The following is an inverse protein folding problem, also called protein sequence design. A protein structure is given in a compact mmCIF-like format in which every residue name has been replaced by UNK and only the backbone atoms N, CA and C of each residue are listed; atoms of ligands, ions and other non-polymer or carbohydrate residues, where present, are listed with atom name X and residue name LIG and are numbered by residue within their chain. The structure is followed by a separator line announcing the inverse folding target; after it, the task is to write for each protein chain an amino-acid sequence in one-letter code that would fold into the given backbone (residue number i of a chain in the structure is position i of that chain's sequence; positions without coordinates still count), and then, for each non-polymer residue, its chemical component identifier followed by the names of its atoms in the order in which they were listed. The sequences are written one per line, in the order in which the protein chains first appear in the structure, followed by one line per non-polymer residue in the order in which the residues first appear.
data_IF_211138292703
#
_entry.id   IF_211138292703
#
_cell.length_a   1.000
_cell.length_b   1.000
_cell.length_c   1.000
_cell.angle_alpha   90.00
_cell.angle_beta   90.00
_cell.angle_gamma   90.00
#
_symmetry.space_group_name_H-M   'P 1'
#
loop_
_entity.id
_entity.type
_entity.pdbx_description
1 polymer ?
#
# COMPACT_ATOMS: atom_id res chain seq x y z
N UNK A 1 -13.56 8.33 -25.65
CA UNK A 1 -12.22 7.34 -24.80
C UNK A 1 -12.44 7.23 -23.81
N UNK A 2 -11.64 6.00 -23.60
CA UNK A 2 -11.66 5.59 -21.75
C UNK A 2 -10.84 6.34 -21.26
N UNK A 3 -9.94 7.35 -21.83
CA UNK A 3 -9.62 8.70 -20.99
C UNK A 3 -10.71 9.75 -20.30
N UNK A 4 -11.93 10.14 -21.82
CA UNK A 4 -12.40 10.74 -20.94
C UNK A 4 -13.70 10.25 -20.03
N UNK A 5 -13.99 9.03 -19.85
CA UNK A 5 -14.82 8.25 -19.60
C UNK A 5 -14.01 8.35 -17.28
N UNK A 6 -12.53 7.77 -17.49
CA UNK A 6 -11.42 7.97 -16.15
C UNK A 6 -11.81 9.58 -15.92
N UNK A 7 -11.33 10.25 -16.75
CA UNK A 7 -11.16 11.87 -15.94
C UNK A 7 -12.61 12.64 -15.25
N UNK A 8 -13.58 12.31 -16.47
CA UNK A 8 -14.77 12.74 -16.12
C UNK A 8 -15.77 11.76 -14.56
N UNK A 9 -15.12 10.74 -14.47
CA UNK A 9 -15.52 10.20 -12.90
C UNK A 9 -14.86 10.11 -11.87
N UNK A 10 -13.22 10.67 -12.16
CA UNK A 10 -12.39 10.27 -10.66
C UNK A 10 -11.95 11.74 -10.77
N UNK A 11 -11.99 12.85 -11.41
CA UNK A 11 -11.12 13.92 -11.41
C UNK A 11 -11.74 14.20 -10.13
N UNK A 12 -12.58 14.61 -9.16
CA UNK A 12 -13.05 15.15 -8.39
C UNK A 12 -13.13 14.43 -7.12
N UNK A 13 -12.77 13.42 -6.85
CA UNK A 13 -12.82 11.99 -6.40
C UNK A 13 -11.74 12.29 -4.81
N UNK A 14 -12.17 12.17 -3.39
CA UNK A 14 -10.88 12.22 -2.69
C UNK A 14 -10.66 11.08 -2.28
N UNK A 15 -9.23 11.07 -2.44
CA UNK A 15 -8.64 10.16 -2.35
C UNK A 15 -7.94 9.15 -3.72
N UNK A 16 -8.39 9.71 -4.84
CA UNK A 16 -8.76 9.49 -6.14
C UNK A 16 -7.28 8.24 -6.88
N UNK A 17 -6.30 8.20 -5.95
CA UNK A 17 -5.36 7.30 -6.04
C UNK A 17 -5.73 5.81 -5.52
N UNK A 18 -6.58 5.87 -4.24
CA UNK A 18 -6.78 4.58 -3.94
C UNK A 18 -8.23 3.94 -4.50
N UNK A 19 -8.94 4.51 -5.53
CA UNK A 19 -9.98 3.81 -6.08
C UNK A 19 -9.72 3.42 -7.63
N UNK A 20 -8.87 4.90 -8.08
CA UNK A 20 -9.02 5.10 -9.68
C UNK A 20 -8.55 3.48 -10.29
N UNK A 21 -7.33 3.05 -10.07
CA UNK A 21 -6.41 2.28 -10.52
C UNK A 21 -6.66 0.87 -10.38
N UNK A 22 -7.50 0.78 -9.17
CA UNK A 22 -8.23 -0.69 -8.50
C UNK A 22 -9.78 -1.06 -9.30
N UNK A 23 -10.22 0.17 -9.54
CA UNK A 23 -11.54 0.15 -10.33
C UNK A 23 -11.17 -0.29 -11.56
N UNK A 24 -10.49 0.52 -12.09
CA UNK A 24 -10.26 0.04 -13.80
C UNK A 24 -9.63 -1.33 -14.16
N UNK A 25 -8.48 -1.71 -12.80
CA UNK A 25 -8.45 -3.19 -12.83
C UNK A 25 -9.17 -4.44 -12.73
N UNK A 26 -10.02 -4.37 -11.89
CA UNK A 26 -11.05 -4.87 -11.88
C UNK A 26 -12.01 -5.17 -12.73
N UNK A 27 -12.53 -3.94 -13.58
CA UNK A 27 -13.02 -3.77 -14.64
C UNK A 27 -12.72 -3.84 -16.12
N UNK A 28 -11.39 -5.06 -16.07
CA UNK A 28 -11.03 -5.06 -17.25
C UNK A 28 -10.58 -7.12 -17.46
N UNK A 29 -10.21 -7.01 -18.26
CA UNK A 29 -9.67 -8.40 -18.80
C UNK A 29 -8.00 -8.62 -18.23
N UNK A 30 -7.68 -7.32 -17.46
CA UNK A 30 -6.39 -7.98 -16.50
C UNK A 30 -6.61 -8.03 -15.29
N UNK A 31 -7.71 -8.37 -15.12
CA UNK A 31 -8.09 -8.78 -13.18
C UNK A 31 -7.58 -10.29 -13.10
N UNK A 32 -7.80 -10.91 -14.44
CA UNK A 32 -6.96 -12.55 -14.09
C UNK A 32 -5.75 -12.63 -14.05
N UNK A 33 -4.76 -11.56 -14.07
CA UNK A 33 -3.47 -11.09 -13.99
C UNK A 33 -2.79 -11.05 -12.40
N UNK A 34 -4.20 -10.58 -11.17
CA UNK A 34 -3.90 -10.14 -10.06
C UNK A 34 -2.87 -10.81 -9.36
N UNK A 35 -2.27 -10.48 -8.81
CA UNK A 35 -1.02 -11.55 -7.79
C UNK A 35 -2.02 -12.11 -6.71
N UNK A 36 -2.77 -11.37 -6.09
CA UNK A 36 -3.55 -11.54 -5.17
C UNK A 36 -5.32 -10.96 -5.18
N UNK A 37 -6.13 -12.09 -5.69
CA UNK A 37 -7.31 -12.29 -6.09
C UNK A 37 -8.41 -12.13 -4.82
N UNK A 38 -7.63 -12.35 -3.65
CA UNK A 38 -8.62 -12.83 -2.64
C UNK A 38 -9.42 -11.76 -2.18
N UNK A 39 -8.93 -10.33 -2.50
CA UNK A 39 -9.61 -9.56 -1.54
C UNK A 39 -10.04 -9.86 -0.05
N UNK A 40 -8.59 -9.49 0.64
CA UNK A 40 -8.83 -9.94 1.66
C UNK A 40 -8.16 -8.77 2.89
N UNK A 41 -8.01 -7.42 2.14
CA UNK A 41 -7.13 -6.72 2.67
C UNK A 41 -5.99 -6.82 3.03
N UNK A 42 -5.04 -8.07 2.48
CA UNK A 42 -3.77 -8.70 3.00
C UNK A 42 -2.37 -7.60 2.27
N UNK A 43 -2.45 -7.28 3.15
CA UNK A 43 -0.94 -6.16 2.71
C UNK A 43 -0.05 -6.83 1.71
N UNK A 44 0.16 -8.06 1.44
CA UNK A 44 0.79 -8.75 0.05
C UNK A 44 0.30 -8.20 -0.79
N UNK A 45 -1.10 -7.82 -0.74
CA UNK A 45 -1.72 -7.73 -2.37
C UNK A 45 -0.68 -6.14 -3.15
N UNK A 46 -0.21 -5.42 -2.29
CA UNK A 46 0.54 -4.65 -2.60
C UNK A 46 1.82 -4.21 -2.54
N UNK A 47 2.46 -5.40 -1.40
CA UNK A 47 4.25 -5.88 -1.12
C UNK A 47 4.70 -4.58 -0.60
N UNK A 48 3.77 -4.01 0.52
CA UNK A 48 4.30 -3.04 1.72
C UNK A 48 3.49 -3.35 2.94
N UNK A 49 4.73 -3.56 3.44
CA UNK A 49 4.54 -3.63 5.20
C UNK A 49 4.15 -2.18 5.81
N UNK A 50 2.80 -2.06 5.99
CA UNK A 50 2.23 -1.29 6.89
C UNK A 50 1.77 -1.04 8.23
N UNK A 51 1.98 -0.79 9.03
CA UNK A 51 1.70 -0.34 10.73
C UNK A 51 0.07 0.34 11.28
N UNK A 52 -1.05 0.12 10.49
CA UNK A 52 -1.97 1.02 10.80
C UNK A 52 -2.24 1.04 12.65
N UNK A 53 -2.80 2.32 12.84
CA UNK A 53 -2.84 2.94 13.97
C UNK A 53 -4.05 3.96 13.60
N UNK A 54 -5.46 3.88 14.02
CA UNK A 54 -6.22 4.36 14.02
C UNK A 54 -6.87 5.19 12.82
N UNK A 55 -6.30 4.22 11.75
CA UNK A 55 -6.99 4.81 10.12
C UNK A 55 -5.79 5.30 9.77
N UNK A 56 -4.96 5.80 10.37
CA UNK A 56 -3.35 6.43 9.78
C UNK A 56 -2.32 5.44 9.76
N UNK A 57 -1.47 5.12 8.60
CA UNK A 57 0.11 4.59 8.97
C UNK A 57 0.80 5.13 10.22
N UNK A 58 1.49 4.59 10.71
CA UNK A 58 2.07 5.13 12.07
C UNK A 58 3.71 5.15 11.54
N UNK A 59 4.37 5.79 12.26
CA UNK A 59 5.84 5.40 12.13
C UNK A 59 6.31 4.30 12.61
N UNK A 60 7.58 3.46 11.88
CA UNK A 60 7.81 2.14 12.65
C UNK A 60 8.90 2.29 13.34
N UNK A 61 8.98 1.80 14.41
CA UNK A 61 10.03 1.71 15.58
C UNK A 61 10.93 0.49 15.58
N UNK A 62 11.91 0.36 16.32
CA UNK A 62 12.81 -0.75 16.35
C UNK A 62 12.27 -1.79 16.71
N UNK A 63 10.85 -1.48 17.80
CA UNK A 63 10.45 -3.01 17.50
C UNK A 63 9.57 -3.59 17.11
N UNK A 64 9.59 -3.11 15.90
CA UNK A 64 8.85 -3.56 14.49
C UNK A 64 10.31 -4.18 13.74
N UNK A 65 11.10 -4.08 13.88
CA UNK A 65 12.49 -4.93 13.35
C UNK A 65 11.63 -6.53 13.03
N UNK A 66 11.72 -6.87 13.38
CA UNK A 66 11.14 -8.18 13.68
C UNK A 66 10.44 -8.85 13.31
N UNK A 67 9.59 -7.86 12.85
CA UNK A 67 7.91 -8.16 12.58
C UNK A 67 8.34 -7.72 10.59
N UNK A 68 8.85 -6.38 10.69
CA UNK A 68 9.45 -6.44 9.15
C UNK A 68 10.89 -7.50 8.29
N UNK A 69 11.05 -8.05 8.98
CA UNK A 69 12.57 -8.64 8.79
C UNK A 69 11.64 -10.10 8.66
N UNK A 70 10.52 -10.57 8.74
CA UNK A 70 9.92 -11.47 9.12
C UNK A 70 9.08 -11.67 7.50
N UNK A 71 8.34 -10.13 7.10
CA UNK A 71 7.67 -9.57 6.21
C UNK A 71 8.17 -10.60 4.59
N UNK A 72 7.19 -10.85 3.98
CA UNK A 72 7.56 -11.17 2.60
C UNK A 72 7.41 -9.95 1.99
N UNK A 73 6.68 -8.73 2.36
CA UNK A 73 6.88 -7.67 1.45
C UNK A 73 8.26 -6.96 1.03
N UNK A 74 8.14 -6.64 -0.26
CA UNK A 74 9.30 -5.65 -0.57
C UNK A 74 9.48 -4.44 -0.07
N UNK A 75 8.11 -3.80 0.24
CA UNK A 75 8.71 -2.77 1.10
C UNK A 75 8.01 -2.32 2.24
N UNK A 76 8.57 -0.76 2.36
CA UNK A 76 7.86 -0.81 4.41
C UNK A 76 7.81 0.69 4.00
N UNK A 77 6.58 1.03 5.24
CA UNK A 77 6.37 2.43 5.39
C UNK A 77 5.58 2.98 6.69
N UNK A 78 5.41 3.46 7.39
CA UNK A 78 6.48 4.73 7.28
C UNK A 78 7.98 4.53 8.37
N UNK A 79 8.67 5.52 8.02
CA UNK A 79 10.30 5.99 8.22
C UNK A 79 10.15 7.10 9.07
N UNK A 80 10.43 7.59 9.86
CA UNK A 80 11.12 8.64 10.41
C UNK A 80 12.20 8.83 11.53
N UNK A 81 13.03 9.41 10.73
CA UNK A 81 14.47 9.78 11.87
C UNK A 81 14.34 10.24 13.09
N UNK A 82 13.08 11.53 13.04
CA UNK A 82 13.00 11.87 14.37
C UNK A 82 12.11 11.06 15.27
N UNK A 83 11.72 9.92 14.91
CA UNK A 83 10.78 8.88 16.21
C UNK A 83 11.29 8.07 16.42
N UNK A 84 12.30 7.25 15.27
CA UNK A 84 13.13 6.14 15.53
C UNK A 84 14.50 6.30 14.23
N UNK A 85 15.45 6.58 14.24
CA UNK A 85 16.67 6.59 13.43
C UNK A 85 17.25 4.81 13.16
N UNK A 86 17.14 4.66 14.72
CA UNK A 86 17.85 3.15 14.77
C UNK A 86 17.37 1.94 13.74
N UNK A 87 15.65 1.78 13.65
CA UNK A 87 15.28 1.04 12.76
C UNK A 87 15.77 0.87 11.39
N UNK A 88 16.25 2.65 10.43
CA UNK A 88 16.11 2.55 9.37
C UNK A 88 18.21 2.25 9.30
N UNK A 89 18.25 2.11 10.14
CA UNK A 89 20.31 1.77 10.40
C UNK A 89 20.07 -0.13 10.17
N UNK A 90 19.03 -0.27 10.78
CA UNK A 90 19.34 -1.93 11.34
C UNK A 90 18.72 -2.79 10.67
N UNK A 91 17.84 -2.30 9.73
CA UNK A 91 16.99 -2.96 8.25
C UNK A 91 17.57 -3.60 7.42
N UNK A 92 18.46 -2.29 6.95
CA UNK A 92 20.00 -2.96 6.52
C UNK A 92 20.46 -4.21 6.54
#
# INVERSE_FOLDING_TARGET
TKQKFIRNTFKNTKCCDELFLQTLLVNSPFEKNLFDNTFSDSITANERFIVWVNGAPRDLKIDDLSSLKASECLFARKFNTDSDEQIINDIV
#
